data_IF_599771970122
#
_entry.id   IF_599771970122
#
_cell.length_a   1.000
_cell.length_b   1.000
_cell.length_c   1.000
_cell.angle_alpha   90.00
_cell.angle_beta   90.00
_cell.angle_gamma   90.00
#
_symmetry.space_group_name_H-M   'P 1'
#
loop_
_entity.id
_entity.type
_entity.pdbx_description
1 polymer ?
#
# COMPACT_ATOMS: atom_id res chain seq x y z
N UNK A 1 -1.74 4.89 27.64
CA UNK A 1 -0.64 3.56 26.51
C UNK A 1 -1.45 3.35 25.06
N UNK A 2 -2.36 3.49 24.77
CA UNK A 2 -3.73 3.04 23.43
C UNK A 2 -3.49 4.55 22.93
N UNK A 3 -3.54 5.29 23.67
CA UNK A 3 -3.76 7.06 22.72
C UNK A 3 -2.37 7.26 21.75
N UNK A 4 -1.50 6.45 22.36
CA UNK A 4 0.10 7.31 22.24
C UNK A 4 0.65 6.51 21.02
N UNK A 5 0.14 5.17 21.13
CA UNK A 5 0.22 4.11 19.67
C UNK A 5 -0.60 4.71 18.77
N UNK A 6 -1.69 4.80 19.27
CA UNK A 6 -3.11 5.49 18.06
C UNK A 6 -2.13 7.03 17.20
N UNK A 7 -1.86 7.76 17.82
CA UNK A 7 -1.26 9.29 17.70
C UNK A 7 0.28 8.74 16.96
N UNK A 8 0.51 7.86 16.89
CA UNK A 8 2.35 7.36 16.44
C UNK A 8 2.21 6.74 15.39
N UNK A 9 0.65 6.03 15.38
CA UNK A 9 0.13 5.21 13.94
C UNK A 9 0.00 6.01 13.18
N UNK A 10 -1.34 7.42 13.75
CA UNK A 10 -1.44 8.62 12.74
C UNK A 10 -0.50 9.16 12.22
N UNK A 11 0.87 9.53 12.91
CA UNK A 11 1.82 10.75 12.14
C UNK A 11 2.78 9.60 11.07
N UNK A 12 2.59 8.40 11.50
CA UNK A 12 3.30 7.30 9.95
C UNK A 12 2.20 7.38 9.08
N UNK A 13 1.28 7.17 9.62
CA UNK A 13 0.31 7.51 8.14
C UNK A 13 0.45 8.54 7.38
N UNK A 14 0.28 9.67 8.21
CA UNK A 14 0.28 10.93 7.45
C UNK A 14 1.81 10.94 6.43
N UNK A 15 3.02 10.98 7.22
CA UNK A 15 4.03 10.70 6.96
C UNK A 15 4.31 9.75 5.29
N UNK A 16 3.56 8.68 5.41
CA UNK A 16 3.87 7.79 4.34
C UNK A 16 2.79 7.79 3.23
N UNK A 17 1.72 8.85 3.38
CA UNK A 17 0.86 9.15 2.52
C UNK A 17 1.44 10.96 1.98
N UNK A 18 1.94 11.54 2.59
CA UNK A 18 2.99 12.56 2.52
C UNK A 18 3.95 12.42 1.22
N UNK A 19 4.88 11.11 1.37
CA UNK A 19 5.93 10.50 0.81
C UNK A 19 5.59 10.11 -0.42
N UNK A 20 4.21 9.19 -0.77
CA UNK A 20 3.55 8.93 -1.86
C UNK A 20 3.13 9.63 -2.67
N UNK A 21 2.29 10.98 -1.99
CA UNK A 21 2.15 12.02 -2.87
C UNK A 21 2.96 12.30 -3.52
N UNK A 22 4.31 12.78 -2.80
CA UNK A 22 5.41 13.95 -3.09
C UNK A 22 6.30 12.33 -4.17
N UNK A 23 6.45 11.11 -3.98
CA UNK A 23 7.31 10.29 -4.89
C UNK A 23 5.69 10.29 -6.63
N UNK A 24 4.40 10.36 -6.32
CA UNK A 24 3.46 10.66 -7.37
C UNK A 24 3.76 11.93 -8.20
N UNK A 25 3.94 13.10 -7.82
CA UNK A 25 4.29 14.24 -8.33
C UNK A 25 5.74 13.91 -9.15
N UNK A 26 6.54 13.57 -8.29
CA UNK A 26 7.85 13.55 -8.74
C UNK A 26 8.07 12.46 -10.36
N UNK A 27 7.35 11.28 -9.94
CA UNK A 27 6.96 10.64 -11.20
C UNK A 27 6.28 10.97 -12.25
N UNK A 28 5.18 11.75 -12.12
CA UNK A 28 4.33 12.70 -13.15
C UNK A 28 5.05 13.69 -13.42
N UNK A 29 5.84 14.19 -13.42
CA UNK A 29 7.52 14.78 -13.84
C UNK A 29 8.28 14.33 -14.29
N UNK A 30 8.97 13.08 -14.39
CA UNK A 30 9.87 12.56 -14.72
C UNK A 30 9.28 11.65 -16.27
N UNK A 31 8.05 11.18 -15.84
CA UNK A 31 7.25 10.76 -17.18
C UNK A 31 6.91 11.61 -17.98
N UNK A 32 6.52 12.92 -17.88
CA UNK A 32 6.32 14.21 -18.77
C UNK A 32 7.75 14.28 -19.25
N UNK A 33 8.66 14.58 -18.75
CA UNK A 33 10.27 14.95 -18.98
C UNK A 33 10.60 14.02 -20.10
N UNK A 34 10.69 12.61 -20.10
CA UNK A 34 10.67 11.63 -20.75
C UNK A 34 10.25 11.62 -22.11
N UNK A 35 8.48 11.65 -21.66
CA UNK A 35 7.90 11.84 -22.96
C UNK A 35 8.03 13.18 -24.23
N UNK A 36 8.25 13.98 -23.40
CA UNK A 36 9.03 14.94 -24.17
C UNK A 36 10.31 15.02 -24.61
N UNK A 37 10.85 14.62 -23.72
CA UNK A 37 12.51 14.47 -24.45
C UNK A 37 12.71 13.16 -25.38
N UNK A 38 11.97 12.36 -25.54
CA UNK A 38 11.74 11.00 -26.43
C UNK A 38 10.79 11.84 -28.21
N UNK A 39 10.22 12.95 -28.04
CA UNK A 39 9.67 13.28 -28.98
C UNK A 39 10.54 14.27 -29.34
N UNK A 40 12.08 14.26 -28.90
CA UNK A 40 12.96 15.34 -29.54
C UNK A 40 14.25 14.53 -29.50
N UNK A 41 13.80 13.37 -29.30
CA UNK A 41 15.06 12.54 -29.82
C UNK A 41 16.09 12.47 -28.54
N UNK A 42 15.90 12.91 -27.27
CA UNK A 42 16.43 12.76 -26.53
C UNK A 42 15.46 12.23 -25.59
N UNK A 43 15.63 10.87 -25.15
CA UNK A 43 14.77 10.23 -23.94
C UNK A 43 15.40 10.53 -22.81
N UNK A 44 14.95 10.90 -21.24
CA UNK A 44 15.39 10.57 -20.25
C UNK A 44 15.97 9.46 -19.92
N UNK A 45 17.40 9.23 -20.10
CA UNK A 45 18.15 8.30 -19.53
C UNK A 45 17.52 7.89 -17.70
N UNK A 46 17.54 6.43 -18.14
CA UNK A 46 17.38 5.74 -16.78
C UNK A 46 16.38 5.90 -16.19
N UNK A 47 15.11 6.75 -17.20
CA UNK A 47 13.22 7.04 -16.30
C UNK A 47 12.67 5.52 -15.51
N UNK A 48 12.75 5.20 -16.57
CA UNK A 48 11.85 3.41 -16.56
C UNK A 48 12.36 2.90 -15.10
N UNK A 49 14.13 3.12 -15.03
CA UNK A 49 14.35 2.51 -13.56
C UNK A 49 14.04 3.72 -12.70
N UNK A 50 13.50 4.90 -12.54
CA UNK A 50 13.44 5.73 -11.49
C UNK A 50 11.93 5.39 -11.32
N UNK A 51 10.97 5.30 -12.66
CA UNK A 51 9.64 5.42 -11.97
C UNK A 51 9.48 3.80 -11.23
N UNK A 52 9.99 2.70 -11.88
CA UNK A 52 9.76 1.39 -11.32
C UNK A 52 9.89 1.25 -9.84
N UNK A 53 11.56 1.90 -9.69
CA UNK A 53 11.49 1.63 -8.00
C UNK A 53 11.12 3.15 -7.43
N UNK A 54 10.58 4.06 -7.95
CA UNK A 54 9.93 5.14 -7.49
C UNK A 54 8.16 4.81 -6.80
N UNK A 55 7.81 3.44 -7.77
CA UNK A 55 6.67 3.41 -7.51
C UNK A 55 6.23 2.32 -6.27
N UNK A 56 7.10 1.90 -5.61
CA UNK A 56 6.92 1.56 -4.58
C UNK A 56 7.00 2.67 -3.28
N UNK A 57 7.52 3.73 -3.09
CA UNK A 57 6.79 4.36 -2.13
C UNK A 57 5.48 5.51 -2.50
N UNK A 58 4.84 5.49 -3.66
CA UNK A 58 3.84 5.43 -4.30
C UNK A 58 3.10 4.95 -3.99
N UNK A 59 2.88 3.38 -4.08
CA UNK A 59 2.04 2.39 -3.64
C UNK A 59 1.81 2.26 -2.36
N UNK A 60 2.64 2.30 -1.68
CA UNK A 60 2.60 2.12 -0.25
C UNK A 60 2.20 3.33 0.40
N UNK A 61 2.85 4.69 0.32
CA UNK A 61 2.28 6.12 0.79
C UNK A 61 0.60 5.90 -0.08
N UNK A 62 0.22 5.40 -0.64
CA UNK A 62 -1.34 5.43 -1.21
C UNK A 62 -2.35 4.22 -0.40
N UNK A 63 -1.74 3.12 -0.21
CA UNK A 63 -1.68 2.14 0.70
C UNK A 63 -2.33 2.25 2.00
N UNK A 64 -1.12 3.19 2.80
CA UNK A 64 -1.55 4.02 4.21
C UNK A 64 -2.52 5.01 4.16
N UNK A 65 -2.77 5.53 3.22
CA UNK A 65 -3.94 6.43 2.80
C UNK A 65 -5.22 5.64 2.82
N UNK A 66 -5.27 4.55 2.27
CA UNK A 66 -6.09 3.75 2.14
C UNK A 66 -6.77 2.83 3.29
N UNK A 67 -5.85 2.59 3.88
CA UNK A 67 -5.82 2.09 5.42
C UNK A 67 -6.54 2.74 6.39
N UNK A 68 -5.70 4.08 6.40
CA UNK A 68 -6.30 5.05 7.44
C UNK A 68 -8.07 5.24 7.39
N UNK A 69 -8.68 5.65 6.19
CA UNK A 69 -9.69 5.62 5.12
C UNK A 69 -10.97 4.76 5.37
N UNK A 70 -10.25 3.78 5.96
CA UNK A 70 -11.40 2.50 6.10
C UNK A 70 -11.59 1.99 4.48
N UNK A 71 -10.68 1.81 3.24
CA UNK A 71 -10.46 1.37 2.24
C UNK A 71 -10.23 0.47 1.47
N UNK A 72 -10.92 -0.65 2.28
CA UNK A 72 -11.08 -1.85 1.34
C UNK A 72 -12.50 -1.75 1.45
N UNK A 73 -12.70 -1.59 0.11
CA UNK A 73 -13.75 -1.58 -0.43
C UNK A 73 -15.03 -2.17 0.01
N UNK A 74 -15.47 -1.44 1.29
CA UNK A 74 -16.86 -1.67 1.66
C UNK A 74 -17.83 -1.36 0.14
N UNK A 75 -18.84 -3.21 0.63
CA UNK A 75 -20.02 -2.99 -0.90
C UNK A 75 -20.24 -1.57 0.19
N UNK A 76 -19.98 -0.39 -0.59
CA UNK A 76 -20.84 0.81 -0.11
C UNK A 76 -22.21 0.89 -1.04
N UNK A 77 -22.04 -0.01 -2.26
CA UNK A 77 -23.24 -0.20 -3.14
C UNK A 77 -24.46 -0.88 -2.32
N UNK A 78 -24.06 -1.91 -1.63
CA UNK A 78 -24.89 -3.33 -0.88
C UNK A 78 -25.73 -2.99 1.04
N UNK A 79 -24.21 -1.90 1.05
CA UNK A 79 -24.10 -1.38 2.53
C UNK A 79 -25.56 -1.21 2.92
N UNK A 80 -26.43 -0.05 2.33
CA UNK A 80 -27.69 0.46 2.64
C UNK A 80 -28.87 -0.50 2.77
N UNK A 81 -28.83 -1.82 2.15
CA UNK A 81 -29.37 -3.23 1.81
C UNK A 81 -29.52 -4.02 2.69
N UNK A 82 -28.43 -4.26 3.23
CA UNK A 82 -28.03 -5.78 3.89
C UNK A 82 -28.30 -5.05 4.96
N UNK A 83 -28.79 -6.63 6.23
CA UNK A 83 -28.54 -6.34 7.70
C UNK A 83 -27.28 -5.83 8.15
N UNK A 84 -27.19 -5.31 9.38
CA UNK A 84 -26.07 -5.02 10.36
C UNK A 84 -24.99 -5.99 10.31
N UNK A 85 -25.80 -7.64 10.86
CA UNK A 85 -24.62 -8.69 10.58
C UNK A 85 -23.80 -9.18 9.59
N UNK A 86 -24.68 -8.62 8.55
CA UNK A 86 -24.26 -9.44 7.26
C UNK A 86 -22.83 -8.04 6.84
N UNK A 87 -23.47 -6.70 6.80
CA UNK A 87 -22.15 -5.93 6.52
C UNK A 87 -21.26 -6.08 7.46
N UNK A 88 -21.34 -6.33 8.76
CA UNK A 88 -19.99 -6.85 9.69
C UNK A 88 -19.06 -7.96 8.63
N UNK A 89 -19.81 -9.20 8.57
CA UNK A 89 -19.25 -10.00 8.58
C UNK A 89 -18.52 -10.07 6.77
N UNK A 90 -19.27 -9.29 6.05
CA UNK A 90 -18.35 -9.09 4.36
C UNK A 90 -17.01 -8.14 4.83
N UNK A 91 -17.25 -7.24 5.83
CA UNK A 91 -16.25 -6.14 6.12
C UNK A 91 -14.92 -6.90 6.80
N UNK A 92 -15.07 -8.15 7.65
CA UNK A 92 -14.08 -9.11 8.25
C UNK A 92 -13.26 -10.29 7.03
N UNK A 93 -14.52 -10.24 6.04
CA UNK A 93 -13.77 -11.13 4.95
C UNK A 93 -12.95 -10.25 4.24
N UNK A 94 -13.24 -8.79 3.73
CA UNK A 94 -12.79 -8.38 2.90
C UNK A 94 -11.35 -7.56 3.48
N UNK A 95 -11.33 -7.59 5.06
CA UNK A 95 -10.13 -7.14 5.44
C UNK A 95 -9.15 -8.87 5.42
N UNK A 96 -10.39 -10.10 6.04
CA UNK A 96 -9.12 -10.99 5.58
C UNK A 96 -8.29 -11.62 4.59
N UNK A 97 -9.17 -11.06 3.65
CA UNK A 97 -9.11 -11.71 1.79
C UNK A 97 -7.91 -10.39 2.05
N UNK A 98 -7.83 -9.25 2.31
CA UNK A 98 -6.84 -7.98 1.82
C UNK A 98 -5.62 -8.79 2.72
N UNK A 99 -5.45 -9.17 3.73
CA UNK A 99 -4.71 -9.68 4.46
C UNK A 99 -3.77 -10.88 3.55
N UNK A 100 -5.02 -11.60 3.23
CA UNK A 100 -4.37 -13.01 2.75
C UNK A 100 -3.50 -12.63 1.13
N UNK A 101 -4.20 -11.34 0.95
CA UNK A 101 -3.52 -10.99 -0.86
C UNK A 101 -1.93 -10.37 -0.73
N UNK A 102 -2.04 -9.51 0.31
CA UNK A 102 -0.75 -9.26 1.04
C UNK A 102 0.46 -10.18 1.34
N UNK A 103 0.13 -10.91 2.07
CA UNK A 103 0.72 -12.03 2.45
C UNK A 103 1.24 -12.95 1.32
N UNK A 104 0.80 -13.00 0.39
CA UNK A 104 0.93 -13.97 -0.97
C UNK A 104 2.03 -12.89 -1.91
N UNK A 105 1.72 -11.44 -1.70
CA UNK A 105 2.14 -10.58 -2.50
C UNK A 105 4.04 -10.60 -1.93
N UNK A 106 3.73 -10.14 -0.38
CA UNK A 106 4.95 -10.43 0.06
C UNK A 106 6.02 -11.46 0.03
N UNK A 107 5.17 -13.31 -0.24
CA UNK A 107 6.01 -13.84 -0.17
C UNK A 107 6.78 -14.60 -2.11
N UNK A 108 5.88 -13.75 -2.58
CA UNK A 108 6.46 -13.54 -4.23
C UNK A 108 7.83 -12.36 -4.21
N UNK A 109 7.20 -11.12 -3.82
CA UNK A 109 8.27 -10.22 -3.26
C UNK A 109 9.55 -10.77 -3.13
N UNK A 110 9.37 -11.39 -1.86
CA UNK A 110 10.93 -12.27 -1.11
C UNK A 110 11.50 -13.04 -2.05
N UNK A 111 10.37 -14.46 -3.11
CA UNK A 111 11.05 -15.01 -3.72
C UNK A 111 11.82 -14.06 -4.97
N UNK A 112 11.13 -13.42 -5.42
CA UNK A 112 11.78 -12.33 -6.26
C UNK A 112 12.94 -11.83 -6.10
N UNK A 113 13.17 -11.47 -4.62
CA UNK A 113 14.55 -10.72 -3.66
C UNK A 113 15.51 -11.53 -3.60
N UNK A 114 14.95 -12.67 -3.12
CA UNK A 114 16.07 -13.82 -3.44
C UNK A 114 16.60 -14.02 -4.80
N UNK A 115 15.59 -14.39 -5.54
CA UNK A 115 16.25 -14.69 -6.98
C UNK A 115 17.18 -13.46 -7.50
N UNK A 116 17.33 -12.18 -7.08
CA UNK A 116 17.27 -11.44 -7.39
C UNK A 116 18.90 -10.80 -7.00
N UNK A 117 19.22 -11.29 -5.32
CA UNK A 117 20.40 -11.19 -5.02
C UNK A 117 21.40 -12.56 -5.20
N UNK A 118 20.78 -13.46 -5.83
CA UNK A 118 21.45 -14.81 -6.34
C UNK A 118 22.09 -14.53 -7.76
N UNK A 119 21.27 -13.77 -8.76
CA UNK A 119 21.78 -13.03 -10.15
C UNK A 119 22.59 -11.98 -9.93
N UNK A 120 22.55 -11.34 -9.00
CA UNK A 120 22.94 -9.69 -8.82
C UNK A 120 22.38 -9.19 -9.41
N UNK A 121 21.62 -8.99 -9.78
CA UNK A 121 20.66 -8.28 -10.92
C UNK A 121 20.81 -6.64 -10.38
N UNK A 122 20.92 -5.67 -11.63
CA UNK A 122 20.79 -4.74 -11.60
C UNK A 122 20.20 -3.54 -12.55
N UNK A 123 19.22 -2.75 -11.82
CA UNK A 123 18.62 -2.11 -13.19
C UNK A 123 19.42 -1.53 -14.61
N UNK A 124 18.70 -1.51 -15.39
CA UNK A 124 19.14 -2.19 -16.83
C UNK A 124 20.17 -0.98 -17.04
N UNK A 125 19.53 0.15 -16.78
CA UNK A 125 20.06 2.16 -17.28
C UNK A 125 21.01 2.64 -16.00
N UNK A 126 20.49 2.45 -14.60
CA UNK A 126 21.38 3.23 -13.79
C UNK A 126 21.98 1.98 -12.79
N UNK A 127 22.21 1.11 -13.17
CA UNK A 127 22.47 -0.09 -12.20
C UNK A 127 22.78 -0.13 -11.00
N UNK A 128 21.22 0.03 -10.46
CA UNK A 128 20.64 -0.17 -8.87
C UNK A 128 20.35 -1.95 -8.71
N UNK A 129 20.84 -2.19 -7.33
CA UNK A 129 20.64 -3.43 -6.49
C UNK A 129 19.20 -3.02 -6.34
N UNK A 130 18.40 -4.14 -7.55
CA UNK A 130 16.41 -4.25 -7.41
C UNK A 130 16.34 -4.81 -5.86
N UNK A 131 17.30 -5.51 -5.25
CA UNK A 131 16.97 -6.49 -4.15
C UNK A 131 16.55 -5.08 -2.79
N UNK A 132 17.10 -4.10 -3.02
CA UNK A 132 17.05 -3.80 -2.19
C UNK A 132 15.10 -2.94 -1.60
N UNK A 133 15.23 -2.43 -2.91
CA UNK A 133 13.33 -2.24 -3.38
C UNK A 133 12.26 -3.26 -3.09
N UNK A 134 12.82 -4.56 -2.86
CA UNK A 134 12.05 -5.77 -3.58
C UNK A 134 11.80 -6.02 -2.21
N UNK A 135 13.37 -6.19 -0.86
CA UNK A 135 13.32 -6.08 0.28
C UNK A 135 11.90 -4.97 1.20
N UNK A 136 12.24 -3.77 0.93
CA UNK A 136 11.00 -2.69 1.30
C UNK A 136 10.08 -2.98 0.96
N UNK A 137 9.48 -3.16 0.04
CA UNK A 137 8.31 -3.76 -0.52
C UNK A 137 7.83 -4.87 0.50
N UNK A 138 8.70 -6.30 0.47
CA UNK A 138 8.29 -7.14 1.35
C UNK A 138 8.04 -6.95 2.71
N UNK A 139 8.85 -5.78 3.00
CA UNK A 139 8.69 -5.24 4.92
C UNK A 139 7.20 -4.86 4.36
N UNK A 140 7.36 -3.92 3.68
CA UNK A 140 5.82 -3.02 3.77
C UNK A 140 4.36 -3.47 3.48
N UNK A 141 4.45 -4.86 2.51
CA UNK A 141 3.40 -5.57 2.26
C UNK A 141 3.11 -6.32 3.94
N UNK A 142 4.15 -6.74 4.28
CA UNK A 142 3.87 -7.58 5.55
C UNK A 142 3.11 -6.54 6.36
N UNK A 143 3.80 -5.34 6.89
CA UNK A 143 2.95 -4.18 7.49
C UNK A 143 1.67 -3.63 7.11
N UNK A 144 1.59 -3.86 6.30
CA UNK A 144 0.11 -4.08 5.40
C UNK A 144 -1.14 -4.99 6.04
N UNK A 145 -0.25 -5.70 5.63
CA UNK A 145 -1.35 -7.32 5.93
C UNK A 145 -1.47 -7.45 7.62
N UNK A 146 -0.38 -6.85 8.48
CA UNK A 146 -1.17 -6.80 9.83
C UNK A 146 -1.71 -5.84 10.24
N UNK A 147 -1.98 -5.04 9.56
CA UNK A 147 -2.84 -3.98 10.03
C UNK A 147 -4.11 -4.31 9.42
N UNK A 148 -4.62 -5.10 8.23
CA UNK A 148 -5.64 -5.93 7.67
C UNK A 148 -6.50 -6.58 8.70
N UNK A 149 -5.26 -7.20 9.39
CA UNK A 149 -5.40 -8.57 10.40
C UNK A 149 -6.38 -7.67 11.60
N UNK A 150 -5.49 -6.57 12.14
CA UNK A 150 -5.30 -5.75 13.52
C UNK A 150 -6.89 -5.05 13.26
N UNK A 151 -7.26 -4.87 11.78
CA UNK A 151 -8.86 -4.29 11.35
C UNK A 151 -9.76 -5.44 11.72
N UNK A 152 -9.60 -6.21 10.93
CA UNK A 152 -10.68 -7.67 11.15
C UNK A 152 -10.79 -8.31 12.80
N UNK A 153 -9.61 -7.93 13.37
CA UNK A 153 -9.91 -7.91 14.49
C UNK A 153 -10.89 -6.99 15.69
N UNK A 154 -10.28 -5.93 15.15
CA UNK A 154 -11.12 -4.83 16.25
C UNK A 154 -12.49 -4.49 15.61
N UNK A 155 -12.46 -5.07 14.47
CA UNK A 155 -14.54 -5.42 13.92
C UNK A 155 -15.39 -6.26 14.70
N UNK A 156 -14.39 -7.52 14.64
CA UNK A 156 -14.93 -8.51 15.77
C UNK A 156 -14.94 -8.22 17.06
N UNK A 157 -14.20 -8.15 17.62
CA UNK A 157 -14.54 -7.77 19.40
C UNK A 157 -15.14 -5.92 19.71
N UNK A 158 -15.73 -5.30 18.23
CA UNK A 158 -16.48 -4.29 18.72
C UNK A 158 -18.21 -4.53 19.07
N UNK A 159 -18.48 -3.87 20.76
CA UNK A 159 -19.08 -4.48 21.44
C UNK A 159 -20.59 -3.80 20.36
N UNK A 160 -21.76 -3.87 20.55
CA UNK A 160 -22.63 -3.26 19.62
C UNK A 160 -23.49 -2.41 20.05
N UNK A 161 -22.86 -1.66 20.98
CA UNK A 161 -23.46 -0.37 21.60
C UNK A 161 -23.49 0.54 21.40
N UNK A 162 -22.61 1.35 20.27
CA UNK A 162 -22.98 2.26 19.68
C UNK A 162 -23.64 2.73 18.48
N UNK A 163 -24.71 1.72 18.23
CA UNK A 163 -25.58 1.73 17.35
C UNK A 163 -27.27 2.27 17.71
N UNK A 164 -27.47 2.87 19.14
CA UNK A 164 -28.06 3.27 19.62
C UNK A 164 -28.16 4.89 19.98
N UNK A 165 -27.16 5.60 19.98
CA UNK A 165 -27.85 6.89 20.48
C UNK A 165 -26.86 8.15 19.02
N UNK A 166 -27.52 7.26 17.70
CA UNK A 166 -27.38 8.46 16.58
C UNK A 166 -28.30 8.14 15.41
N UNK A 167 -29.54 8.00 16.30
CA UNK A 167 -31.07 8.59 15.28
C UNK A 167 -31.65 9.83 16.02
#
# INVERSE_FOLDING_TARGET
MYRAIRRAADGLIELAAALGALGLLVEVVVVLVDVIGRAFGHPLYGSQDIITMGMVFVVFGAMALCDRRGGHIAVDLLEPRLPRALNRATDILSALLGAAIFVTLAWAVYQSAKLSLMLNLSTNLLNLPKAWFQWALCALALITALGMVLRAFEIAFRPQDEAETRQ
#
